data_IF_590149960098
#
_entry.id   IF_590149960098
#
_cell.length_a   1.000
_cell.length_b   1.000
_cell.length_c   1.000
_cell.angle_alpha   90.00
_cell.angle_beta   90.00
_cell.angle_gamma   90.00
#
_symmetry.space_group_name_H-M   'P 1'
#
loop_
_entity.id
_entity.type
_entity.pdbx_description
1 polymer ?
#
# COMPACT_ATOMS: atom_id res chain seq x y z
N UNK A 1 -23.76 -37.59 -12.12
CA UNK A 1 -23.07 -37.53 -13.25
C UNK A 1 -22.44 -35.28 -13.45
N UNK A 2 -21.11 -35.56 -12.64
CA UNK A 2 -19.93 -35.68 -12.78
C UNK A 2 -19.35 -34.71 -13.87
N UNK A 3 -19.22 -33.34 -13.62
CA UNK A 3 -17.61 -33.15 -13.14
C UNK A 3 -16.42 -33.40 -14.71
N UNK A 4 -16.54 -32.24 -15.29
CA UNK A 4 -15.50 -31.92 -16.16
C UNK A 4 -14.01 -31.36 -15.43
N UNK A 5 -13.36 -31.98 -15.69
CA UNK A 5 -11.69 -32.02 -15.03
C UNK A 5 -10.84 -30.61 -15.69
N UNK A 6 -9.79 -30.27 -14.74
CA UNK A 6 -9.16 -29.62 -15.36
C UNK A 6 -8.02 -30.21 -15.12
N UNK A 7 -7.36 -31.20 -16.18
CA UNK A 7 -5.75 -30.95 -16.33
C UNK A 7 -5.07 -31.16 -17.33
N UNK A 8 -4.80 -29.81 -17.78
CA UNK A 8 -3.94 -30.20 -19.38
C UNK A 8 -2.89 -28.97 -17.92
N UNK A 9 -1.76 -29.56 -18.88
CA UNK A 9 0.02 -28.69 -18.52
C UNK A 9 0.75 -29.40 -17.74
N UNK A 10 0.84 -30.72 -17.53
CA UNK A 10 2.20 -30.99 -16.97
C UNK A 10 3.53 -31.19 -18.36
N UNK A 11 4.46 -31.28 -18.68
CA UNK A 11 5.70 -31.56 -19.88
C UNK A 11 6.08 -30.34 -20.25
N UNK A 12 7.43 -30.93 -19.81
CA UNK A 12 8.46 -29.59 -20.00
C UNK A 12 9.62 -29.10 -19.75
N UNK A 13 10.27 -29.27 -18.37
CA UNK A 13 11.33 -29.11 -17.48
C UNK A 13 12.13 -30.38 -17.36
N UNK A 14 12.87 -30.91 -18.58
CA UNK A 14 13.77 -31.81 -18.17
C UNK A 14 14.74 -32.01 -18.92
N UNK A 15 16.46 -31.41 -18.36
CA UNK A 15 17.28 -31.73 -19.15
C UNK A 15 18.72 -31.08 -18.13
N UNK A 16 19.59 -31.85 -17.65
CA UNK A 16 20.73 -30.99 -17.56
C UNK A 16 21.03 -30.89 -15.53
N UNK A 17 21.30 -31.72 -14.48
CA UNK A 17 22.07 -32.31 -13.69
C UNK A 17 22.49 -33.73 -13.69
N UNK A 18 23.38 -34.16 -14.28
CA UNK A 18 24.27 -35.72 -13.97
C UNK A 18 25.15 -35.45 -12.82
N UNK A 19 24.64 -36.44 -11.81
CA UNK A 19 25.85 -36.28 -10.60
C UNK A 19 25.25 -37.34 -9.68
N UNK A 20 25.16 -38.54 -9.60
CA UNK A 20 25.74 -39.03 -8.34
C UNK A 20 24.93 -39.93 -7.28
N UNK A 21 24.73 -41.20 -6.94
CA UNK A 21 23.39 -41.39 -6.23
C UNK A 21 23.83 -41.44 -4.48
N UNK A 22 22.67 -41.02 -4.15
CA UNK A 22 22.39 -40.79 -2.53
C UNK A 22 21.17 -40.78 -2.05
N UNK A 23 20.00 -41.78 -1.64
CA UNK A 23 19.93 -42.15 -0.70
C UNK A 23 18.34 -40.61 -0.22
N UNK A 24 17.53 -41.07 -0.91
CA UNK A 24 16.15 -41.30 0.37
C UNK A 24 15.65 -39.41 0.96
N UNK A 25 14.39 -38.71 0.13
CA UNK A 25 13.30 -38.40 0.90
C UNK A 25 12.35 -37.76 0.18
N UNK A 26 11.11 -38.40 -0.36
CA UNK A 26 9.87 -37.52 -0.81
C UNK A 26 9.86 -36.58 -0.19
N UNK A 27 9.51 -35.22 -0.39
CA UNK A 27 9.07 -34.50 -0.29
C UNK A 27 7.80 -34.43 -0.59
N UNK A 28 7.51 -34.61 0.78
CA UNK A 28 5.71 -34.14 0.50
C UNK A 28 5.04 -32.72 0.01
N UNK A 29 3.88 -33.33 -0.93
CA UNK A 29 3.28 -32.01 -1.26
C UNK A 29 2.18 -31.58 -0.21
N UNK A 30 2.85 -30.36 0.95
CA UNK A 30 1.70 -30.09 1.64
C UNK A 30 0.51 -29.14 0.68
N UNK A 31 -0.66 -29.94 0.96
CA UNK A 31 -1.79 -29.43 0.50
C UNK A 31 -1.63 -27.90 0.90
N UNK A 32 -2.04 -26.81 0.05
CA UNK A 32 -2.09 -25.46 0.75
C UNK A 32 -3.82 -25.87 1.25
N UNK A 33 -3.87 -26.01 2.38
CA UNK A 33 -5.25 -25.41 2.49
C UNK A 33 -5.48 -24.08 2.59
N UNK A 34 -7.12 -24.04 1.82
CA UNK A 34 -7.51 -22.67 1.40
C UNK A 34 -7.60 -21.46 2.41
N UNK A 35 -7.35 -20.04 2.23
CA UNK A 35 -7.52 -19.44 3.08
C UNK A 35 -8.74 -19.59 3.99
N UNK A 36 -8.79 -19.27 5.64
CA UNK A 36 -9.96 -18.81 6.14
C UNK A 36 -10.61 -17.81 6.03
N UNK A 37 -11.51 -18.16 5.09
CA UNK A 37 -12.36 -16.62 5.07
C UNK A 37 -12.57 -16.19 6.43
N UNK A 38 -12.50 -14.54 6.55
CA UNK A 38 -12.59 -13.70 7.76
C UNK A 38 -13.80 -13.68 8.11
N UNK A 39 -14.15 -13.90 9.49
CA UNK A 39 -15.47 -13.63 9.85
C UNK A 39 -15.84 -12.16 9.42
N UNK A 40 -16.74 -11.53 8.75
CA UNK A 40 -17.24 -10.14 8.76
C UNK A 40 -17.57 -9.18 10.12
N UNK A 41 -16.45 -9.36 10.79
CA UNK A 41 -16.62 -8.38 12.03
C UNK A 41 -15.41 -8.23 12.73
N UNK A 42 -14.27 -8.81 12.57
CA UNK A 42 -13.05 -8.17 12.81
C UNK A 42 -11.97 -7.20 11.84
N UNK A 43 -12.18 -6.04 12.16
CA UNK A 43 -11.28 -4.93 11.66
C UNK A 43 -10.33 -5.15 11.84
N UNK A 44 -9.64 -5.32 10.25
CA UNK A 44 -7.70 -5.72 10.22
C UNK A 44 -7.30 -3.80 11.14
N UNK A 45 -6.54 -4.14 12.54
CA UNK A 45 -5.82 -3.20 12.58
C UNK A 45 -4.19 -2.68 11.82
N UNK A 46 -4.13 -1.61 12.09
CA UNK A 46 -2.68 -1.13 11.91
C UNK A 46 -1.81 -0.10 12.50
N UNK A 47 -0.70 -0.89 12.46
CA UNK A 47 0.64 -0.69 13.60
C UNK A 47 1.56 0.99 12.78
N UNK A 48 1.61 1.81 13.47
CA UNK A 48 2.80 2.82 12.73
C UNK A 48 4.02 2.77 12.78
N UNK A 49 5.40 2.68 12.06
CA UNK A 49 6.58 2.27 12.19
C UNK A 49 7.43 3.27 11.93
N UNK A 50 7.93 4.43 12.97
CA UNK A 50 8.64 4.93 12.48
C UNK A 50 10.18 4.86 12.44
N UNK A 51 10.68 5.46 11.51
CA UNK A 51 12.35 5.28 11.72
C UNK A 51 12.72 6.76 11.19
N UNK A 52 13.58 7.16 11.29
CA UNK A 52 14.46 8.29 11.84
C UNK A 52 13.98 9.15 12.49
N UNK A 53 14.60 10.20 12.48
CA UNK A 53 13.92 11.42 13.36
C UNK A 53 13.03 12.23 12.33
N UNK A 54 12.02 13.00 13.31
CA UNK A 54 10.78 13.54 12.97
C UNK A 54 11.65 15.05 12.00
N UNK A 55 11.45 15.63 10.51
CA UNK A 55 11.98 16.47 9.74
C UNK A 55 13.36 16.74 9.66
N UNK A 56 14.18 14.92 9.08
CA UNK A 56 14.84 14.52 8.23
C UNK A 56 14.73 14.21 7.59
N UNK A 57 15.88 13.77 6.56
CA UNK A 57 15.54 13.65 4.84
C UNK A 57 15.42 11.94 4.99
N UNK A 58 15.71 11.37 6.08
CA UNK A 58 15.91 10.19 6.67
C UNK A 58 14.86 9.30 7.57
N UNK A 59 13.52 10.71 7.71
CA UNK A 59 12.35 9.79 8.21
C UNK A 59 11.23 9.24 7.61
N UNK A 60 10.95 8.07 8.08
CA UNK A 60 10.36 7.47 6.97
C UNK A 60 8.96 6.69 8.02
N UNK A 61 8.03 6.93 7.41
CA UNK A 61 7.03 5.73 8.13
C UNK A 61 6.42 4.62 7.16
N UNK A 62 6.17 3.77 8.18
CA UNK A 62 6.06 2.37 7.87
C UNK A 62 4.36 1.96 8.24
N UNK A 63 3.48 1.07 7.84
CA UNK A 63 2.34 0.20 7.97
C UNK A 63 2.92 -0.69 8.12
N UNK A 64 2.19 -1.31 9.48
CA UNK A 64 2.48 -3.10 9.44
C UNK A 64 1.00 -3.22 10.06
N UNK A 65 0.16 -4.51 9.70
CA UNK A 65 -0.70 -5.08 10.54
C UNK A 65 -0.21 -5.28 12.05
N UNK A 66 -1.57 -5.51 12.80
CA UNK A 66 -1.17 -5.54 14.14
C UNK A 66 -1.05 -6.75 14.89
N UNK A 67 -0.87 -7.31 15.57
CA UNK A 67 -0.36 -8.90 15.69
C UNK A 67 -1.34 -9.65 16.33
N UNK A 68 -2.80 -9.08 15.88
CA UNK A 68 -4.08 -10.07 16.97
C UNK A 68 -4.28 -11.03 16.10
N UNK A 69 -3.82 -10.87 14.32
CA UNK A 69 -4.80 -11.90 13.49
C UNK A 69 -3.89 -11.87 12.47
N UNK A 70 -3.14 -12.51 12.45
CA UNK A 70 -1.83 -13.17 11.51
C UNK A 70 -2.65 -14.04 10.37
N UNK A 71 -3.36 -13.18 9.10
CA UNK A 71 -4.12 -14.27 8.34
C UNK A 71 -2.04 -13.81 7.05
N UNK A 72 -1.51 -14.91 7.50
CA UNK A 72 -0.11 -14.80 6.69
C UNK A 72 -0.42 -14.22 5.26
N UNK A 73 0.14 -13.14 5.00
CA UNK A 73 -0.08 -12.32 3.73
C UNK A 73 1.24 -12.67 3.11
N UNK A 74 0.97 -13.43 2.41
CA UNK A 74 1.67 -13.70 1.09
C UNK A 74 2.73 -12.87 0.13
N UNK A 75 2.61 -11.63 1.12
CA UNK A 75 3.31 -10.48 0.49
C UNK A 75 3.86 -9.33 1.64
N UNK A 76 4.15 -9.80 2.65
CA UNK A 76 5.04 -9.32 3.64
C UNK A 76 6.13 -9.14 3.15
N UNK A 77 6.74 -7.60 3.39
CA UNK A 77 8.11 -7.16 2.94
C UNK A 77 9.31 -7.87 4.47
N UNK A 78 10.15 -7.52 4.14
CA UNK A 78 11.51 -7.49 5.43
C UNK A 78 10.63 -7.18 6.49
N UNK A 79 11.08 -7.38 7.86
CA UNK A 79 9.92 -7.21 8.78
C UNK A 79 8.05 -6.83 9.16
N UNK A 80 7.43 -7.49 8.08
CA UNK A 80 6.08 -7.53 8.09
C UNK A 80 5.20 -5.71 8.01
N UNK A 81 6.08 -5.28 7.13
CA UNK A 81 5.33 -3.93 6.64
C UNK A 81 4.62 -4.31 5.04
N UNK A 82 3.59 -3.39 5.08
CA UNK A 82 2.85 -3.37 4.20
C UNK A 82 3.10 -2.12 3.48
N UNK A 83 2.84 -1.82 2.08
CA UNK A 83 3.16 -1.06 0.97
C UNK A 83 1.85 -0.40 1.23
N UNK A 84 1.84 1.25 1.59
CA UNK A 84 0.17 2.32 2.08
C UNK A 84 -0.01 1.79 1.02
N UNK A 85 0.31 2.01 -0.60
CA UNK A 85 -0.12 2.12 -2.08
C UNK A 85 -1.31 0.56 -2.37
N UNK A 86 -0.48 -0.27 -2.07
CA UNK A 86 -0.78 -1.38 -2.55
C UNK A 86 -1.06 -2.60 -2.10
N UNK A 87 -0.91 -2.35 -0.23
CA UNK A 87 -1.58 -3.54 0.16
C UNK A 87 -2.81 -3.49 1.58
N UNK A 88 -2.52 -1.97 1.33
CA UNK A 88 -3.81 -1.67 2.23
C UNK A 88 -5.21 -1.88 1.06
N UNK A 89 -6.40 -2.57 1.52
CA UNK A 89 -7.31 -2.36 0.44
C UNK A 89 -7.99 -1.05 0.29
N UNK A 90 -8.66 -0.77 -0.63
CA UNK A 90 -9.30 0.26 -1.10
C UNK A 90 -10.22 0.63 0.23
N UNK A 91 -11.46 -0.84 -0.10
CA UNK A 91 -12.32 -0.75 0.62
C UNK A 91 -12.34 -1.17 2.08
N UNK A 92 -12.67 -0.93 3.23
CA UNK A 92 -12.93 -1.36 4.58
C UNK A 92 -14.45 -2.07 4.93
N UNK A 93 -15.75 -1.32 3.78
CA UNK A 93 -16.77 -1.78 3.90
C UNK A 93 -17.13 -1.95 2.32
N UNK A 94 -17.37 -2.55 1.18
CA UNK A 94 -17.61 -2.24 -0.50
C UNK A 94 -18.95 -2.23 -0.37
N UNK A 95 -19.68 -2.98 0.65
CA UNK A 95 -21.18 -2.56 0.16
C UNK A 95 -21.99 -1.49 1.20
N UNK A 96 -20.98 -0.86 2.43
CA UNK A 96 -21.10 0.43 2.54
C UNK A 96 -20.84 1.82 1.82
N UNK A 97 -20.13 1.16 0.78
CA UNK A 97 -18.93 2.26 0.74
C UNK A 97 -18.00 3.23 1.73
N UNK A 98 -17.29 2.19 2.37
CA UNK A 98 -16.60 2.24 3.65
C UNK A 98 -15.27 2.30 2.93
N UNK A 99 -14.55 3.07 2.91
CA UNK A 99 -13.08 3.40 2.34
C UNK A 99 -11.77 2.92 3.27
N UNK A 100 -10.52 3.05 2.90
CA UNK A 100 -9.75 3.26 4.15
C UNK A 100 -8.85 4.21 3.21
N UNK A 101 -8.55 5.32 4.13
CA UNK A 101 -7.93 6.13 4.07
C UNK A 101 -6.06 6.38 4.76
N UNK A 102 -5.39 6.43 4.00
CA UNK A 102 -3.64 6.80 4.47
C UNK A 102 -3.39 7.84 4.79
N UNK A 103 -3.86 8.70 5.86
CA UNK A 103 -3.43 9.95 6.29
C UNK A 103 -2.13 10.02 6.47
N UNK A 104 -1.53 11.44 5.85
CA UNK A 104 -0.05 11.63 5.70
C UNK A 104 -0.31 13.00 6.27
N UNK A 105 -1.05 13.90 6.41
CA UNK A 105 -0.74 15.10 6.57
C UNK A 105 -1.84 15.24 7.76
N UNK A 106 -1.34 15.09 9.23
CA UNK A 106 -2.74 16.07 10.18
C UNK A 106 -2.82 17.02 9.74
N UNK A 107 -4.49 17.56 10.31
CA UNK A 107 -4.14 18.94 10.17
C UNK A 107 -4.06 19.71 11.00
N UNK A 108 -3.61 21.20 10.76
CA UNK A 108 -2.86 22.05 11.44
C UNK A 108 -0.96 21.86 11.47
N UNK A 109 -0.79 20.73 10.69
CA UNK A 109 0.69 20.78 10.43
C UNK A 109 0.98 20.59 9.16
N UNK A 110 2.61 21.30 8.90
CA UNK A 110 3.08 22.22 7.79
C UNK A 110 3.80 21.41 6.65
N UNK A 111 4.41 19.94 7.48
CA UNK A 111 5.14 18.93 6.30
C UNK A 111 4.56 18.28 6.02
N UNK A 112 4.81 18.57 4.54
CA UNK A 112 4.48 17.89 3.09
C UNK A 112 5.17 16.64 2.99
N UNK A 113 4.49 15.70 3.70
CA UNK A 113 4.52 14.40 3.65
C UNK A 113 3.70 13.71 2.52
N UNK A 114 4.26 12.88 2.21
CA UNK A 114 3.15 11.77 0.73
C UNK A 114 3.81 10.31 0.50
N UNK A 115 3.07 9.06 0.69
CA UNK A 115 3.61 8.05 0.39
C UNK A 115 4.24 7.72 -0.76
N UNK A 116 5.48 6.89 -0.77
CA UNK A 116 6.49 7.34 -1.24
C UNK A 116 5.76 6.26 -2.76
N UNK A 117 6.29 7.28 -3.82
CA UNK A 117 6.20 6.71 -5.35
C UNK A 117 7.39 5.46 -5.33
N UNK A 118 6.58 4.75 -5.21
CA UNK A 118 7.37 3.04 -6.03
C UNK A 118 7.57 3.38 -7.25
N UNK A 119 8.40 3.70 -8.38
CA UNK A 119 8.80 3.69 -9.62
C UNK A 119 7.95 1.87 -10.08
N UNK A 120 6.33 1.97 -9.76
CA UNK A 120 5.85 1.11 -10.84
C UNK A 120 5.46 1.41 -11.77
N UNK A 121 6.23 0.40 -13.03
CA UNK A 121 5.48 0.55 -14.23
C UNK A 121 4.54 -0.70 -14.22
N UNK A 122 3.84 -1.11 -14.59
CA UNK A 122 2.70 -2.36 -14.34
C UNK A 122 3.63 -2.87 -15.96
N UNK A 123 4.38 -3.99 -15.37
CA UNK A 123 3.60 -5.31 -16.10
C UNK A 123 3.30 -6.46 -15.30
N UNK A 124 2.37 -7.19 -15.19
CA UNK A 124 1.70 -7.92 -14.39
C UNK A 124 2.67 -9.39 -14.15
N UNK A 125 3.62 -9.73 -14.69
CA UNK A 125 4.64 -10.34 -14.64
C UNK A 125 5.94 -10.39 -13.23
N UNK A 126 5.82 -9.36 -12.58
CA UNK A 126 7.13 -8.54 -11.97
C UNK A 126 7.35 -8.17 -10.37
N UNK A 127 6.08 -8.49 -9.65
CA UNK A 127 5.73 -8.38 -8.31
C UNK A 127 6.44 -8.96 -7.44
N UNK A 128 7.46 -9.51 -8.32
CA UNK A 128 8.48 -10.18 -7.34
C UNK A 128 9.94 -9.38 -7.22
N UNK A 129 10.33 -9.01 -8.27
CA UNK A 129 11.36 -7.91 -8.68
C UNK A 129 11.60 -6.61 -8.54
N UNK A 130 10.15 -6.13 -8.73
CA UNK A 130 10.24 -4.59 -8.60
C UNK A 130 10.86 -4.05 -7.24
N UNK A 131 10.10 -5.30 -6.19
CA UNK A 131 10.47 -4.91 -4.75
C UNK A 131 11.84 -4.78 -4.20
N UNK A 132 12.74 -5.36 -5.16
CA UNK A 132 14.08 -4.86 -5.10
C UNK A 132 14.80 -4.09 -5.91
N UNK A 133 14.26 -3.32 -6.88
CA UNK A 133 14.65 -2.53 -7.91
C UNK A 133 14.53 -1.21 -7.48
N UNK A 134 13.74 -0.73 -6.46
CA UNK A 134 13.42 0.83 -5.95
C UNK A 134 14.61 1.21 -5.03
N UNK A 135 14.84 2.10 -4.84
CA UNK A 135 15.97 3.20 -3.94
C UNK A 135 15.39 2.95 -2.74
N UNK A 136 13.76 2.65 -2.47
CA UNK A 136 13.39 2.55 -0.97
C UNK A 136 11.88 2.29 -1.18
N UNK A 137 12.32 0.64 -1.21
CA UNK A 137 11.05 -0.42 -0.57
C UNK A 137 9.87 -0.22 -0.14
N UNK A 138 8.90 -0.70 -0.55
CA UNK A 138 7.12 -0.65 0.54
C UNK A 138 6.49 0.66 0.28
N UNK A 139 6.92 1.44 -0.12
CA UNK A 139 6.11 2.75 -0.33
C UNK A 139 6.56 3.84 0.94
N UNK A 140 7.26 3.88 1.72
CA UNK A 140 7.31 4.36 3.00
C UNK A 140 6.04 6.00 2.74
N UNK A 141 5.35 6.21 3.88
CA UNK A 141 5.34 8.19 3.79
C UNK A 141 6.35 8.52 4.10
N UNK A 142 6.79 9.97 3.67
CA UNK A 142 8.32 10.38 3.91
C UNK A 142 7.82 11.96 3.26
N UNK A 143 8.98 12.84 3.64
CA UNK A 143 8.97 14.34 3.61
C UNK A 143 9.18 14.59 2.06
N UNK A 144 8.44 15.45 1.21
CA UNK A 144 8.98 15.84 0.20
C UNK A 144 10.04 16.66 0.07
N UNK A 145 10.96 16.45 -0.70
CA UNK A 145 12.06 17.17 -0.83
C UNK A 145 12.12 18.35 -1.90
N UNK A 146 12.55 19.82 -1.39
CA UNK A 146 12.87 20.77 -2.25
C UNK A 146 13.77 21.59 -2.45
N UNK A 147 14.91 21.69 -3.24
CA UNK A 147 16.17 22.25 -3.04
C UNK A 147 17.25 21.18 -1.89
N UNK A 148 17.25 20.30 -1.80
CA UNK A 148 18.10 19.27 -0.88
C UNK A 148 17.37 19.32 0.54
N UNK A 149 15.96 20.05 0.87
CA UNK A 149 16.02 20.58 2.14
C UNK A 149 13.93 20.01 2.25
N UNK A 150 13.62 19.62 3.64
CA UNK A 150 12.27 19.02 3.92
C UNK A 150 11.33 20.06 3.54
N UNK A 151 10.53 19.64 2.58
CA UNK A 151 9.40 21.08 2.30
C UNK A 151 8.38 20.97 2.99
N UNK A 152 7.95 22.22 3.58
CA UNK A 152 7.02 23.12 4.84
C UNK A 152 5.99 23.51 3.47
N UNK A 153 4.62 23.35 3.50
CA UNK A 153 3.69 24.22 3.02
C UNK A 153 3.63 25.40 4.04
N UNK A 154 3.26 26.26 3.38
CA UNK A 154 3.50 27.94 4.23
C UNK A 154 2.08 28.49 4.95
N UNK A 155 1.89 28.57 6.04
CA UNK A 155 0.61 29.00 6.75
C UNK A 155 0.26 30.61 5.38
N UNK A 156 -1.45 30.24 5.45
CA UNK A 156 -1.84 30.97 4.70
C UNK A 156 -2.97 31.87 5.10
N UNK A 157 -2.68 33.15 6.10
CA UNK A 157 -3.92 33.59 6.73
C UNK A 157 -5.34 33.94 5.98
N UNK A 158 -6.35 33.56 7.02
CA UNK A 158 -6.18 33.09 8.61
C UNK A 158 -5.84 31.52 8.86
N UNK A 159 -5.49 30.48 7.86
CA UNK A 159 -5.41 28.97 8.27
C UNK A 159 -3.57 28.73 8.18
N UNK A 160 -3.52 27.91 8.99
CA UNK A 160 -1.61 26.69 9.77
C UNK A 160 -2.18 26.00 9.20
N UNK A 161 -1.20 25.90 8.67
CA UNK A 161 -0.84 24.58 7.83
C UNK A 161 -1.66 24.07 7.18
N UNK A 162 -2.22 22.23 6.91
CA UNK A 162 -3.07 21.78 6.35
C UNK A 162 -4.26 21.77 7.29
N UNK A 163 -5.34 22.28 6.48
CA UNK A 163 -7.10 22.57 7.61
C UNK A 163 -8.13 21.39 7.40
N UNK A 164 -7.44 20.60 6.88
CA UNK A 164 -7.96 18.90 7.52
C UNK A 164 -7.06 17.76 7.07
N UNK A 165 -7.25 16.64 7.66
CA UNK A 165 -6.21 15.19 7.87
C UNK A 165 -6.34 15.21 6.04
N UNK A 166 -4.89 15.09 5.81
CA UNK A 166 -4.46 14.76 4.16
C UNK A 166 -4.22 13.57 4.28
N UNK A 167 -4.31 12.95 2.78
CA UNK A 167 -4.05 11.61 2.40
C UNK A 167 -4.21 11.20 1.57
N UNK A 168 -4.27 10.00 1.54
CA UNK A 168 -4.83 9.10 0.36
C UNK A 168 -5.58 7.93 -0.16
N UNK A 169 -6.47 7.77 -0.60
CA UNK A 169 -6.74 6.28 -1.03
C UNK A 169 -5.71 5.08 -1.68
N UNK A 170 -5.93 3.93 -0.44
CA UNK A 170 -4.53 2.85 -1.41
C UNK A 170 -5.33 2.73 -2.55
N UNK A 171 -4.63 1.59 -3.19
CA UNK A 171 -5.12 1.18 -4.88
C UNK A 171 -5.76 1.95 -6.02
N UNK A 172 -5.38 3.45 -5.61
CA UNK A 172 -5.82 3.77 -6.33
C UNK A 172 -5.07 5.19 -7.31
N UNK A 173 -5.10 5.43 -8.58
CA UNK A 173 -3.61 5.91 -9.09
C UNK A 173 -4.21 6.97 -10.42
N UNK A 174 -3.83 8.34 -10.17
CA UNK A 174 -4.15 9.25 -11.45
C UNK A 174 -3.45 8.97 -12.32
N UNK A 175 -3.68 8.10 -13.81
CA UNK A 175 -2.91 7.34 -14.52
C UNK A 175 -2.25 8.86 -15.25
N UNK A 176 -1.33 9.26 -15.51
CA UNK A 176 -0.43 10.71 -16.47
C UNK A 176 -0.53 10.24 -17.84
N UNK A 177 -1.18 8.98 -18.03
CA UNK A 177 -1.34 8.79 -19.66
C UNK A 177 -2.94 9.02 -19.91
N UNK A 178 -3.80 9.27 -19.15
CA UNK A 178 -5.01 9.87 -19.38
C UNK A 178 -5.38 11.30 -19.25
N UNK A 179 -5.82 11.62 -20.35
CA UNK A 179 -6.55 12.84 -20.05
C UNK A 179 -8.27 12.68 -19.82
N UNK A 180 -8.15 14.00 -18.90
CA UNK A 180 -9.59 13.45 -18.31
C UNK A 180 -10.09 15.10 -19.06
N UNK A 181 -11.66 14.05 -19.42
CA UNK A 181 -12.28 15.21 -20.85
C UNK A 181 -12.85 16.38 -19.92
N UNK A 182 -12.79 16.49 -19.00
CA UNK A 182 -14.21 17.58 -17.87
C UNK A 182 -12.58 18.94 -17.31
N UNK A 183 -11.34 18.52 -17.28
CA UNK A 183 -10.57 19.28 -16.68
C UNK A 183 -8.94 19.04 -18.14
N UNK A 184 -9.65 18.57 -18.67
CA UNK A 184 -8.36 18.54 -20.23
C UNK A 184 -6.97 18.71 -19.63
N UNK A 185 -6.97 18.45 -18.03
CA UNK A 185 -5.51 17.80 -17.94
C UNK A 185 -5.36 16.27 -17.20
N UNK A 186 -3.95 16.18 -17.40
CA UNK A 186 -3.52 14.21 -17.18
C UNK A 186 -3.41 14.12 -15.40
N UNK A 187 -3.91 12.91 -14.99
CA UNK A 187 -3.26 12.56 -13.83
C UNK A 187 -1.91 12.54 -13.66
N UNK A 188 -1.19 12.81 -11.85
CA UNK A 188 -0.60 13.78 -11.30
C UNK A 188 0.40 12.43 -11.25
N UNK A 189 0.48 11.02 -11.23
CA UNK A 189 1.11 9.90 -11.15
C UNK A 189 1.03 9.81 -9.35
N UNK A 190 0.23 9.85 -8.90
CA UNK A 190 -0.45 9.57 -7.46
C UNK A 190 -1.40 9.01 -7.47
N UNK A 191 -1.48 8.47 -6.11
CA UNK A 191 -3.02 7.56 -5.78
C UNK A 191 -3.97 9.01 -5.60
N UNK A 192 -5.16 8.81 -5.74
CA UNK A 192 -6.26 9.88 -5.26
C UNK A 192 -6.27 10.40 -4.19
N UNK A 193 -6.27 11.81 -3.60
CA UNK A 193 -5.92 12.49 -2.74
C UNK A 193 -7.77 12.50 -2.07
N UNK A 194 -7.55 12.26 -0.42
CA UNK A 194 -8.73 12.82 0.13
C UNK A 194 -8.34 13.82 1.57
N UNK A 195 -9.16 14.60 1.59
CA UNK A 195 -9.73 15.52 2.58
C UNK A 195 -10.55 14.94 3.36
N UNK A 196 -10.07 14.41 4.62
CA UNK A 196 -10.95 14.18 5.85
C UNK A 196 -11.52 15.01 6.55
N UNK A 197 -12.57 15.70 6.65
CA UNK A 197 -13.40 16.98 7.19
C UNK A 197 -13.73 16.65 8.72
N UNK A 198 -13.62 14.82 9.33
CA UNK A 198 -13.62 14.78 10.89
C UNK A 198 -13.03 16.21 11.67
N UNK A 199 -14.01 15.74 12.79
CA UNK A 199 -13.65 16.27 13.99
C UNK A 199 -11.59 16.38 15.11
N UNK A 200 -11.68 15.06 14.44
CA UNK A 200 -10.50 14.49 15.57
C UNK A 200 -9.01 14.79 14.31
N UNK A 201 -8.21 14.99 15.22
CA UNK A 201 -7.28 15.37 14.66
C UNK A 201 -6.35 14.08 14.27
N UNK A 202 -5.68 13.24 12.95
CA UNK A 202 -5.57 12.07 12.89
C UNK A 202 -4.06 11.65 13.01
N UNK A 203 -3.39 11.07 13.47
CA UNK A 203 -2.48 10.75 13.41
C UNK A 203 -1.46 10.60 12.09
N UNK A 204 -0.36 10.90 11.50
CA UNK A 204 0.01 10.87 10.56
C UNK A 204 0.85 8.96 10.51
N UNK A 205 0.14 8.24 9.24
CA UNK A 205 0.36 7.12 8.88
C UNK A 205 -0.64 6.05 9.65
N UNK A 206 -1.69 6.87 10.28
CA UNK A 206 -2.42 6.17 10.54
C UNK A 206 -3.99 5.49 9.54
N UNK A 207 -4.50 4.47 9.25
CA UNK A 207 -5.16 3.99 8.59
C UNK A 207 -6.78 4.34 9.11
N UNK A 208 -7.58 5.30 8.09
CA UNK A 208 -8.41 5.37 9.12
C UNK A 208 -10.06 5.17 7.82
N UNK A 209 -11.36 4.80 8.49
CA UNK A 209 -12.13 4.35 7.74
C UNK A 209 -13.45 5.62 7.87
N UNK A 210 -13.27 6.27 6.27
CA UNK A 210 -13.74 7.10 5.70
C UNK A 210 -15.33 6.40 5.32
N UNK A 211 -16.32 7.75 4.96
CA UNK A 211 -17.51 7.00 4.45
C UNK A 211 -17.95 8.30 3.97
N UNK A 212 -19.24 8.43 3.00
CA UNK A 212 -19.76 9.59 2.15
C UNK A 212 -18.82 10.79 1.60
N UNK A 213 -17.92 10.10 -0.07
CA UNK A 213 -16.88 10.68 -0.48
C UNK A 213 -17.67 11.55 -1.62
N UNK A 214 -18.02 13.11 -2.12
CA UNK A 214 -18.08 13.41 -2.66
C UNK A 214 -16.26 12.99 -3.63
N UNK A 215 -16.20 12.35 -4.66
CA UNK A 215 -15.18 12.26 -5.88
C UNK A 215 -15.29 13.29 -6.69
N UNK A 216 -13.80 14.33 -6.86
CA UNK A 216 -14.12 15.32 -7.72
C UNK A 216 -13.26 14.97 -9.09
#
# INVERSE_FOLDING_TARGET
MQVLSFYHICVLISFCILGAPGSARAIGTEEIQPKPKMSAGDAVKYDIVERGSLYSLDYRIFISESYTQRVFSLQEGPDGVLSPWHDIPLYADESKKIFNMIVEIPRWTNAKMEVGKNGLVPSQFHIFLVKMATKEAMSPIKQDVKKGLPRFVHNIFPHKGYIWNYGALPQTWEDPNHLVPETNAIGDNDPIDVLDIGSKVQKRGAVIQVGNFVLS
#
